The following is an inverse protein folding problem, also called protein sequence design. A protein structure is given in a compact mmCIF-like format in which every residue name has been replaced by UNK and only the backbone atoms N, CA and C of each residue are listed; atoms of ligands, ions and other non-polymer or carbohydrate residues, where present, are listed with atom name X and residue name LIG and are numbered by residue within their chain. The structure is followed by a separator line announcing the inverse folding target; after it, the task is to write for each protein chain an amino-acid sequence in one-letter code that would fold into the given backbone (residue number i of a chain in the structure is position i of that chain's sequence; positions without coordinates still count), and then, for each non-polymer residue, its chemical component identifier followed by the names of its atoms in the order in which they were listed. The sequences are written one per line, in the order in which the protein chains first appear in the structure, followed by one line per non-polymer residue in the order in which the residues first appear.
data_IF_968311584175
#
_entry.id   IF_968311584175
#
_cell.length_a   1.000
_cell.length_b   1.000
_cell.length_c   1.000
_cell.angle_alpha   90.00
_cell.angle_beta   90.00
_cell.angle_gamma   90.00
#
_symmetry.space_group_name_H-M   'P 1'
#
loop_
_entity.id
_entity.type
_entity.pdbx_description
1 polymer ?
#
# COMPACT_ATOMS: atom_id res chain seq x y z
N UNK A 1 -62.27 -41.52 -43.63
CA UNK A 1 -62.27 -40.04 -42.98
C UNK A 1 -61.32 -40.16 -41.89
N UNK A 2 -60.72 -39.41 -42.20
CA UNK A 2 -59.37 -39.43 -41.17
C UNK A 2 -59.11 -38.36 -40.40
N UNK A 3 -59.19 -37.61 -39.32
CA UNK A 3 -58.90 -36.58 -38.44
C UNK A 3 -57.54 -36.73 -38.46
N UNK A 4 -56.72 -35.73 -38.73
CA UNK A 4 -55.64 -35.87 -37.97
C UNK A 4 -55.86 -34.89 -36.94
N UNK A 5 -55.12 -34.50 -35.72
CA UNK A 5 -54.96 -33.79 -34.84
C UNK A 5 -53.14 -33.28 -34.98
N UNK A 6 -53.32 -32.30 -35.32
CA UNK A 6 -51.99 -31.66 -35.07
C UNK A 6 -51.65 -31.03 -33.39
N UNK A 7 -50.97 -32.14 -32.62
CA UNK A 7 -50.59 -31.17 -31.61
C UNK A 7 -49.43 -30.20 -31.42
N UNK A 8 -49.69 -28.70 -31.22
CA UNK A 8 -48.59 -27.74 -30.92
C UNK A 8 -47.69 -27.91 -29.92
N UNK A 9 -46.56 -28.30 -29.92
CA UNK A 9 -45.78 -28.03 -28.85
C UNK A 9 -45.11 -26.83 -28.79
N UNK A 10 -45.40 -25.53 -27.53
CA UNK A 10 -44.85 -24.55 -27.37
C UNK A 10 -44.13 -24.48 -26.44
N UNK A 11 -42.57 -24.88 -27.36
CA UNK A 11 -41.24 -24.54 -26.56
C UNK A 11 -41.28 -23.50 -25.35
N UNK A 12 -41.18 -23.18 -24.86
CA UNK A 12 -40.73 -22.23 -23.50
C UNK A 12 -39.43 -22.38 -23.53
N UNK A 13 -38.67 -20.76 -24.30
CA UNK A 13 -37.46 -20.84 -24.21
C UNK A 13 -37.19 -19.62 -22.31
N UNK A 14 -36.36 -20.26 -21.93
CA UNK A 14 -35.97 -19.43 -20.63
C UNK A 14 -34.76 -18.78 -21.17
N UNK A 15 -34.80 -18.02 -21.28
CA UNK A 15 -33.57 -17.00 -21.43
C UNK A 15 -33.13 -16.90 -20.20
N UNK A 16 -31.99 -17.28 -19.69
CA UNK A 16 -31.60 -16.95 -18.20
C UNK A 16 -30.82 -15.40 -18.50
N UNK A 17 -31.12 -14.78 -18.39
CA UNK A 17 -30.71 -13.05 -18.21
C UNK A 17 -29.02 -13.27 -17.14
N UNK A 18 -28.41 -13.66 -17.56
CA UNK A 18 -27.09 -13.50 -17.02
C UNK A 18 -26.95 -11.95 -16.24
N UNK A 19 -27.24 -11.41 -15.04
CA UNK A 19 -26.84 -10.62 -14.12
C UNK A 19 -25.61 -9.74 -13.92
N UNK A 20 -24.66 -9.51 -15.24
CA UNK A 20 -23.21 -9.52 -14.31
C UNK A 20 -23.77 -8.08 -13.76
N UNK A 21 -23.24 -7.87 -12.64
CA UNK A 21 -22.99 -7.01 -11.97
C UNK A 21 -21.89 -6.30 -12.20
N UNK A 22 -21.45 -5.18 -12.63
CA UNK A 22 -20.04 -4.90 -12.53
C UNK A 22 -19.08 -4.77 -11.36
N UNK A 23 -18.84 -5.61 -11.17
CA UNK A 23 -17.17 -5.23 -10.25
C UNK A 23 -16.80 -3.88 -10.11
N UNK A 24 -17.82 -3.15 -9.22
CA UNK A 24 -17.12 -1.66 -9.23
C UNK A 24 -15.68 -1.57 -8.75
N UNK A 25 -14.56 -1.05 -9.59
CA UNK A 25 -13.45 -0.87 -9.73
C UNK A 25 -12.90 -0.31 -7.85
N UNK A 26 -12.59 -0.91 -7.26
CA UNK A 26 -12.20 -0.34 -5.84
C UNK A 26 -11.61 0.42 -6.13
N UNK A 27 -11.73 2.19 -5.71
CA UNK A 27 -11.57 3.05 -5.76
C UNK A 27 -10.28 3.03 -5.32
N UNK A 28 -8.80 3.94 -5.58
CA UNK A 28 -7.71 3.76 -4.88
C UNK A 28 -7.81 4.41 -3.58
N UNK A 29 -7.06 3.42 -2.69
CA UNK A 29 -7.50 3.84 -0.84
C UNK A 29 -6.77 5.22 -0.61
N UNK A 30 -7.71 6.15 0.21
CA UNK A 30 -7.19 7.13 0.52
C UNK A 30 -6.26 7.20 2.09
N UNK A 31 -4.97 6.94 1.57
CA UNK A 31 -4.17 7.06 3.12
C UNK A 31 -4.29 8.07 4.03
N UNK A 32 -4.97 9.57 3.86
CA UNK A 32 -5.00 10.17 4.56
C UNK A 32 -4.88 10.64 5.72
N UNK A 33 -4.65 10.97 7.08
CA UNK A 33 -5.01 10.94 8.20
C UNK A 33 -3.26 10.71 9.10
N UNK A 34 -3.75 10.53 10.38
CA UNK A 34 -2.61 10.24 12.00
C UNK A 34 -2.63 8.76 12.03
N UNK A 35 -1.69 8.29 11.99
CA UNK A 35 -1.39 7.09 11.90
C UNK A 35 0.04 6.82 12.95
N UNK A 36 -0.38 5.46 13.81
CA UNK A 36 0.68 5.12 14.85
C UNK A 36 0.72 3.68 14.56
N UNK A 37 2.37 3.26 14.63
CA UNK A 37 2.70 2.06 14.67
C UNK A 37 2.33 1.32 15.66
N UNK A 38 2.23 0.14 15.83
CA UNK A 38 1.59 -0.71 16.46
C UNK A 38 2.68 -1.92 16.39
N UNK A 39 3.64 -1.75 17.54
CA UNK A 39 5.35 -2.56 17.76
C UNK A 39 4.83 -4.08 17.46
N UNK A 40 3.76 -4.62 18.56
CA UNK A 40 3.34 -5.84 18.83
C UNK A 40 2.77 -6.41 17.58
N UNK A 41 2.14 -6.02 16.99
CA UNK A 41 1.83 -6.27 15.37
C UNK A 41 2.68 -6.50 14.33
N UNK A 42 3.67 -6.02 14.43
CA UNK A 42 4.43 -5.70 13.20
C UNK A 42 6.36 -6.45 13.78
N UNK A 43 6.87 -6.78 12.47
CA UNK A 43 7.94 -7.38 12.53
C UNK A 43 9.71 -6.76 11.97
N UNK A 44 9.94 -6.54 12.39
CA UNK A 44 11.33 -5.67 11.96
C UNK A 44 12.85 -6.43 11.19
N UNK A 45 12.53 -7.48 11.31
CA UNK A 45 13.75 -8.77 11.20
C UNK A 45 14.59 -8.39 12.13
N UNK A 46 16.20 -8.13 11.66
CA UNK A 46 17.03 -8.16 12.22
C UNK A 46 17.00 -6.35 12.64
N UNK A 47 16.66 -5.39 12.83
CA UNK A 47 16.71 -4.22 12.62
C UNK A 47 15.35 -4.31 14.38
N UNK A 48 15.98 -3.37 15.48
CA UNK A 48 15.51 -3.38 16.54
C UNK A 48 14.17 -2.40 16.56
N UNK A 49 13.02 -2.74 17.10
CA UNK A 49 11.81 -1.90 16.55
C UNK A 49 12.16 -0.57 17.82
N UNK A 50 11.56 0.50 16.84
CA UNK A 50 11.44 1.94 17.74
C UNK A 50 10.36 1.70 19.00
N UNK A 51 10.42 2.68 19.68
CA UNK A 51 9.93 2.44 21.16
C UNK A 51 8.58 3.04 20.45
N UNK A 52 8.14 4.26 19.72
CA UNK A 52 7.49 4.64 18.76
C UNK A 52 7.41 5.35 17.37
N UNK A 53 6.50 5.27 16.69
CA UNK A 53 6.21 5.65 15.41
C UNK A 53 5.03 6.34 14.62
N UNK A 54 4.51 7.61 14.77
CA UNK A 54 3.65 7.79 14.15
C UNK A 54 3.87 8.79 12.95
N UNK A 55 2.95 8.54 11.76
CA UNK A 55 3.28 8.73 10.66
C UNK A 55 1.49 9.85 10.38
N UNK A 56 2.03 10.86 10.08
CA UNK A 56 0.53 11.65 9.40
C UNK A 56 1.05 12.21 7.56
N UNK A 57 -0.02 11.71 7.36
CA UNK A 57 -0.55 11.62 5.78
C UNK A 57 -1.11 12.13 5.42
N UNK A 58 -0.83 13.19 4.39
CA UNK A 58 -1.82 13.68 3.56
C UNK A 58 -1.80 13.71 1.94
N UNK A 59 -2.64 12.60 1.68
CA UNK A 59 -2.42 12.08 0.43
C UNK A 59 -3.96 12.70 -0.64
N UNK A 60 -3.25 13.26 -1.22
CA UNK A 60 -4.16 13.43 -2.65
C UNK A 60 -3.66 13.33 -4.28
N UNK A 61 -3.99 12.57 -4.49
CA UNK A 61 -3.87 11.56 -5.80
C UNK A 61 -3.66 12.87 -7.03
N UNK A 62 -2.24 12.76 -7.46
CA UNK A 62 -0.91 12.08 -7.25
C UNK A 62 -0.16 12.29 -6.96
N UNK A 63 -0.64 13.14 -5.55
CA UNK A 63 0.88 13.48 -4.41
C UNK A 63 0.60 12.67 -3.23
N UNK A 64 1.35 12.08 -2.55
CA UNK A 64 1.38 12.05 -1.05
C UNK A 64 2.42 12.54 -0.24
N UNK A 65 2.18 12.99 1.09
CA UNK A 65 2.85 13.35 1.74
C UNK A 65 3.05 13.21 2.93
N UNK A 66 4.19 12.45 3.58
CA UNK A 66 4.53 11.25 4.77
C UNK A 66 5.43 12.46 5.65
N UNK A 67 5.11 13.02 6.91
CA UNK A 67 5.46 13.25 8.20
C UNK A 67 5.92 11.98 9.30
N UNK A 68 6.77 11.32 8.97
CA UNK A 68 7.16 10.42 9.85
C UNK A 68 7.51 11.03 11.25
N UNK A 69 7.28 10.89 12.38
CA UNK A 69 7.78 11.12 13.56
C UNK A 69 8.23 9.42 14.95
N UNK A 70 9.67 9.75 15.27
CA UNK A 70 9.75 8.18 15.66
C UNK A 70 11.24 8.61 17.05
N UNK A 71 10.61 7.26 17.86
CA UNK A 71 11.52 7.48 18.40
C UNK A 71 12.46 5.88 18.75
N UNK A 72 13.36 5.60 18.86
CA UNK A 72 14.21 4.45 18.99
C UNK A 72 15.57 4.75 19.58
N UNK A 73 16.37 4.02 19.01
CA UNK A 73 17.75 3.55 19.68
C UNK A 73 18.77 4.86 19.43
N UNK A 74 18.45 5.52 18.07
CA UNK A 74 19.02 6.72 17.88
C UNK A 74 18.53 7.83 18.26
N UNK A 75 17.23 7.92 19.11
CA UNK A 75 16.83 8.73 19.54
C UNK A 75 15.66 9.72 18.70
N UNK A 76 15.16 10.61 18.94
CA UNK A 76 14.27 11.16 18.39
C UNK A 76 14.53 11.99 16.87
N UNK A 77 13.75 11.57 16.16
CA UNK A 77 13.48 11.82 14.72
C UNK A 77 12.70 12.28 13.90
N UNK A 78 12.19 13.30 12.94
CA UNK A 78 10.98 13.70 12.04
C UNK A 78 11.36 13.79 10.28
N UNK A 79 11.26 13.35 9.93
CA UNK A 79 11.13 12.78 8.34
C UNK A 79 9.99 14.04 7.64
N UNK A 80 10.19 14.07 7.00
CA UNK A 80 9.14 14.70 5.76
C UNK A 80 9.36 14.29 4.41
N UNK A 81 8.76 13.47 3.92
CA UNK A 81 8.98 12.87 2.31
C UNK A 81 7.34 13.41 1.53
N UNK A 82 8.04 14.13 0.25
CA UNK A 82 6.64 14.09 -1.05
C UNK A 82 6.95 13.17 -1.45
N UNK A 83 6.18 12.77 -2.45
CA UNK A 83 5.99 11.55 -3.19
C UNK A 83 4.90 11.55 -4.52
N UNK A 84 5.02 11.32 -5.89
CA UNK A 84 4.03 10.96 -6.72
C UNK A 84 3.72 9.82 -7.28
N UNK A 85 2.20 9.45 -7.51
CA UNK A 85 1.98 8.01 -7.27
C UNK A 85 2.08 7.46 -9.04
N UNK A 86 2.15 8.57 -9.90
CA UNK A 86 2.12 8.56 -11.07
C UNK A 86 3.26 8.01 -12.15
N UNK A 87 4.34 7.06 -10.93
CA UNK A 87 5.21 6.67 -11.44
C UNK A 87 6.49 7.40 -11.79
N UNK A 88 6.70 8.37 -11.55
CA UNK A 88 7.79 9.72 -11.37
C UNK A 88 8.68 9.60 -10.66
N UNK A 89 9.50 9.83 -10.55
CA UNK A 89 10.67 9.79 -9.55
C UNK A 89 11.00 10.81 -8.91
N UNK A 90 10.47 10.72 -7.73
CA UNK A 90 10.60 11.62 -6.36
C UNK A 90 11.90 11.54 -5.53
N UNK A 91 12.74 12.75 -5.03
CA UNK A 91 13.45 12.91 -4.61
C UNK A 91 13.46 13.54 -2.93
N UNK A 92 13.76 13.04 -2.32
CA UNK A 92 14.19 13.48 -1.07
C UNK A 92 14.78 12.82 -0.25
N UNK A 93 15.60 14.09 0.69
CA UNK A 93 16.32 13.76 2.21
C UNK A 93 15.63 13.05 3.47
N UNK A 94 16.06 11.87 3.85
CA UNK A 94 15.23 11.10 5.07
C UNK A 94 16.95 10.58 5.97
N UNK A 95 16.54 11.40 6.88
CA UNK A 95 17.84 11.25 8.09
C UNK A 95 19.19 11.56 7.07
N UNK A 96 19.12 12.71 6.53
CA UNK A 96 20.79 12.86 5.82
C UNK A 96 21.04 12.19 4.40
N UNK A 97 20.27 11.19 4.22
CA UNK A 97 20.51 10.48 3.01
C UNK A 97 19.57 11.00 1.84
N UNK A 98 20.21 11.56 0.90
CA UNK A 98 19.61 11.42 -0.30
C UNK A 98 18.84 10.13 -0.61
N UNK A 99 17.63 10.23 -0.80
CA UNK A 99 16.77 9.19 -1.50
C UNK A 99 15.83 9.55 -2.47
N UNK A 100 15.76 8.92 -3.93
CA UNK A 100 15.20 8.60 -4.89
C UNK A 100 14.44 7.43 -5.20
N UNK A 101 12.72 7.86 -5.07
CA UNK A 101 11.41 6.73 -5.01
C UNK A 101 11.15 7.08 -6.17
N UNK A 102 10.27 5.71 -6.40
CA UNK A 102 9.25 5.41 -8.02
C UNK A 102 8.14 4.96 -7.21
N UNK A 103 7.11 5.56 -7.20
CA UNK A 103 5.71 5.28 -6.40
C UNK A 103 4.60 5.01 -7.24
N UNK A 104 3.81 3.88 -7.49
CA UNK A 104 3.02 3.69 -8.70
C UNK A 104 2.13 2.94 -7.04
N UNK A 105 0.64 3.08 -8.06
CA UNK A 105 -0.35 1.67 -7.95
C UNK A 105 -0.31 0.78 -8.49
N UNK A 106 -0.56 -0.76 -7.71
CA UNK A 106 -1.10 -1.87 -8.20
C UNK A 106 -2.05 -2.07 -7.62
N UNK A 107 -3.41 -2.49 -8.37
CA UNK A 107 -4.55 -2.61 -7.97
C UNK A 107 -4.96 -0.82 -7.02
N UNK A 108 -5.27 -1.83 -5.74
CA UNK A 108 -5.73 -1.03 -3.76
C UNK A 108 -4.21 -0.74 -3.27
N UNK A 109 -2.82 -1.48 -3.82
CA UNK A 109 -1.95 -1.22 -3.18
C UNK A 109 -0.91 -0.20 -3.85
N UNK A 110 -0.36 0.96 -2.85
CA UNK A 110 0.72 1.61 -3.30
C UNK A 110 2.09 0.70 -2.85
N UNK A 111 2.95 0.84 -4.53
CA UNK A 111 4.55 0.29 -4.72
C UNK A 111 5.17 1.06 -4.74
N UNK A 112 6.32 1.40 -3.72
CA UNK A 112 7.39 2.10 -3.75
C UNK A 112 8.36 1.27 -3.92
N UNK A 113 9.47 2.25 -5.01
CA UNK A 113 10.93 1.54 -4.99
C UNK A 113 11.60 2.39 -4.59
N UNK A 114 12.38 2.21 -3.77
CA UNK A 114 13.41 3.51 -3.15
C UNK A 114 15.06 3.55 -3.27
N UNK A 115 15.48 3.89 -3.97
CA UNK A 115 17.12 4.06 -3.28
C UNK A 115 17.78 4.96 -2.70
N UNK A 116 18.61 4.83 -1.96
CA UNK A 116 19.44 5.62 -0.71
C UNK A 116 20.73 5.23 -0.87
N UNK A 117 21.82 6.47 -0.70
CA UNK A 117 23.40 6.18 0.00
C UNK A 117 23.02 6.34 1.49
N UNK A 118 23.46 5.30 2.12
CA UNK A 118 24.30 5.23 3.43
C UNK A 118 25.40 5.08 3.81
N UNK A 119 26.04 6.02 3.72
CA UNK A 119 27.73 5.84 4.42
C UNK A 119 28.39 5.27 3.47
N UNK A 120 28.18 5.39 2.55
CA UNK A 120 28.61 5.00 1.32
C UNK A 120 27.98 3.62 0.91
N UNK A 121 27.29 3.24 1.33
CA UNK A 121 26.57 1.63 1.33
C UNK A 121 24.67 2.07 0.43
N UNK A 122 24.79 1.46 -0.69
CA UNK A 122 23.97 1.35 -1.59
C UNK A 122 22.18 0.69 -1.05
N UNK A 123 21.31 1.31 -0.78
CA UNK A 123 20.16 0.62 -0.27
C UNK A 123 19.29 0.93 -1.09
N UNK A 124 18.48 -0.54 -1.21
CA UNK A 124 17.40 -0.61 -2.29
C UNK A 124 16.25 -1.30 -1.31
N UNK A 125 14.77 -0.21 -0.99
CA UNK A 125 13.67 -0.26 -0.56
C UNK A 125 12.95 -0.73 -0.98
N UNK A 126 11.74 -1.93 -1.29
CA UNK A 126 10.89 -1.88 -1.73
C UNK A 126 9.48 -2.37 -0.90
N UNK A 127 9.03 -0.96 -0.66
CA UNK A 127 7.74 -0.98 0.18
C UNK A 127 6.55 -1.27 -0.72
N UNK A 128 5.22 -1.85 -0.02
CA UNK A 128 3.95 -1.99 -0.12
C UNK A 128 3.20 -1.02 0.86
N UNK A 129 2.05 -0.71 0.60
CA UNK A 129 1.18 0.07 1.65
C UNK A 129 -0.05 -0.34 1.11
N UNK A 130 -1.06 -1.47 2.09
CA UNK A 130 -2.24 -1.64 2.12
C UNK A 130 -3.03 -1.31 2.85
N UNK A 131 -4.10 -0.57 2.53
CA UNK A 131 -5.43 -0.32 3.53
C UNK A 131 -5.88 -1.45 3.99
N UNK A 132 -6.24 -1.71 5.19
CA UNK A 132 -6.90 -3.09 5.23
C UNK A 132 -8.79 -2.85 4.88
N UNK A 133 -9.55 -3.48 4.88
CA UNK A 133 -10.91 -3.08 4.80
C UNK A 133 -11.73 -2.95 5.49
N UNK A 134 -11.23 -2.42 6.79
CA UNK A 134 -11.59 -1.83 7.77
C UNK A 134 -11.39 0.13 7.58
N UNK A 135 -10.09 0.30 6.85
CA UNK A 135 -9.82 1.73 6.90
C UNK A 135 -9.38 2.45 7.76
N UNK A 136 -9.20 1.72 8.99
CA UNK A 136 -8.46 2.18 10.07
C UNK A 136 -6.96 1.45 10.61
N UNK A 137 -6.95 0.34 9.35
CA UNK A 137 -5.45 -0.13 9.72
C UNK A 137 -4.67 -0.22 8.18
N UNK A 138 -3.19 0.01 8.10
CA UNK A 138 -2.24 0.23 7.10
C UNK A 138 -1.43 -0.82 7.75
N UNK A 139 -1.20 -1.90 6.51
CA UNK A 139 -0.12 -3.06 6.70
C UNK A 139 1.03 -2.70 5.62
N UNK A 140 2.31 -2.54 5.95
CA UNK A 140 3.28 -1.62 4.96
C UNK A 140 4.01 -3.65 4.93
N UNK A 141 4.30 -3.46 3.94
CA UNK A 141 5.81 -4.63 3.69
C UNK A 141 6.54 -3.82 3.14
N UNK A 142 7.90 -4.00 3.58
CA UNK A 142 9.57 -3.32 3.19
C UNK A 142 10.18 -4.91 2.92
N UNK A 143 10.67 -4.47 1.78
CA UNK A 143 12.73 -5.56 1.36
C UNK A 143 13.30 -4.87 1.76
N UNK A 144 14.48 -5.12 2.48
CA UNK A 144 15.08 -4.13 2.21
C UNK A 144 16.49 -5.04 1.81
N UNK A 145 16.99 -4.15 0.99
CA UNK A 145 18.45 -4.90 0.12
C UNK A 145 19.40 -4.30 0.52
N UNK A 146 20.69 -4.96 1.06
CA UNK A 146 21.74 -4.18 0.87
C UNK A 146 23.18 -5.25 0.22
N UNK A 147 24.24 -4.60 0.67
CA UNK A 147 25.36 -5.46 0.28
C UNK A 147 25.37 -6.51 0.95
N UNK A 148 25.45 -6.87 1.68
CA UNK A 148 25.40 -7.76 3.36
C UNK A 148 24.47 -8.63 3.03
N UNK A 149 23.31 -8.55 2.46
CA UNK A 149 22.12 -9.32 2.46
C UNK A 149 20.91 -8.52 2.65
N UNK A 150 19.48 -9.64 2.36
CA UNK A 150 18.39 -9.04 2.10
C UNK A 150 17.50 -9.21 3.69
N UNK A 151 16.33 -8.19 4.13
CA UNK A 151 15.42 -8.77 4.85
C UNK A 151 14.34 -8.40 4.69
N UNK A 152 13.15 -8.57 5.13
CA UNK A 152 11.33 -8.17 5.13
C UNK A 152 11.41 -7.13 6.54
N UNK A 153 10.72 -6.48 6.72
CA UNK A 153 10.01 -6.12 7.76
C UNK A 153 8.47 -5.73 7.02
N UNK A 154 7.49 -6.48 7.87
CA UNK A 154 6.36 -6.07 8.13
C UNK A 154 5.12 -5.26 9.31
N UNK A 155 5.09 -4.02 8.85
CA UNK A 155 4.63 -3.20 9.96
C UNK A 155 3.52 -2.47 9.45
N UNK A 156 2.41 -2.31 10.95
CA UNK A 156 1.18 -2.45 11.17
C UNK A 156 1.05 -1.19 11.97
N UNK A 157 0.19 -0.50 10.70
CA UNK A 157 0.28 1.20 11.38
C UNK A 157 -1.57 0.97 11.98
N UNK A 158 -1.67 1.85 12.70
CA UNK A 158 -3.10 1.88 13.02
C UNK A 158 -3.82 3.25 13.18
N UNK A 159 -4.92 3.83 12.49
CA UNK A 159 -5.35 4.99 12.57
C UNK A 159 -5.86 5.92 14.05
N UNK A 160 -5.05 6.54 14.26
CA UNK A 160 -5.54 7.64 15.51
C UNK A 160 -6.92 8.56 15.19
N UNK A 161 -7.44 7.94 16.79
CA UNK A 161 -8.80 8.67 16.51
C UNK A 161 -8.91 10.21 16.62
#
# INVERSE_FOLDING_TARGET
MTRRNFAMYAGLACAAVVLTTPAMAAGKPDFTGEWKLNVDKSTFGPIPPPTSQTQKIDHKDPVIKITTAQNGMDGEYTTDATYTTDGKESKNNVRGADTKSVVKWDGDVLAMDTKLDYQGMEITLKVTMKMAEDGKTINNVTKIMTPQGDFDMATVLEKVK
#
